data_IF_519780317792
#
_entry.id   IF_519780317792
#
_cell.length_a   1.000
_cell.length_b   1.000
_cell.length_c   1.000
_cell.angle_alpha   90.00
_cell.angle_beta   90.00
_cell.angle_gamma   90.00
#
_symmetry.space_group_name_H-M   'P 1'
#
loop_
_entity.id
_entity.type
_entity.pdbx_description
1 polymer ?
#
# COMPACT_ATOMS: atom_id res chain seq x y z
N UNK A 1 5.21 40.57 -67.68
CA UNK A 1 5.31 39.86 -68.78
C UNK A 1 5.07 38.54 -68.24
N UNK A 2 3.73 37.99 -68.37
CA UNK A 2 3.54 37.05 -69.44
C UNK A 2 4.01 36.04 -69.15
N UNK A 3 2.95 34.42 -69.16
CA UNK A 3 1.89 33.98 -69.28
C UNK A 3 1.90 32.65 -68.80
N UNK A 4 0.82 32.17 -68.40
CA UNK A 4 -0.43 31.57 -69.38
C UNK A 4 -0.35 30.21 -69.89
N UNK A 5 -1.22 29.55 -68.95
CA UNK A 5 -2.32 28.77 -69.95
C UNK A 5 -1.59 27.06 -69.44
N UNK A 6 -2.30 26.10 -68.74
CA UNK A 6 -3.35 25.53 -69.19
C UNK A 6 -3.00 23.44 -69.56
N UNK A 7 -3.96 22.98 -69.39
CA UNK A 7 -5.20 22.85 -68.83
C UNK A 7 -4.92 20.68 -69.53
N UNK A 8 -5.78 20.48 -68.27
CA UNK A 8 -6.49 19.33 -68.95
C UNK A 8 -6.08 17.73 -68.54
N UNK A 9 -6.84 16.87 -68.28
CA UNK A 9 -7.45 15.85 -68.58
C UNK A 9 -7.26 14.38 -67.55
N UNK A 10 -8.42 14.16 -67.06
CA UNK A 10 -9.06 13.40 -66.78
C UNK A 10 -8.98 11.99 -66.85
N UNK A 11 -10.09 11.85 -65.44
CA UNK A 11 -10.36 10.02 -65.08
C UNK A 11 -9.78 8.86 -65.45
N UNK A 12 -9.94 8.30 -63.86
CA UNK A 12 -9.75 6.67 -63.57
C UNK A 12 -10.31 6.80 -62.21
N UNK A 13 -11.65 5.79 -62.18
CA UNK A 13 -12.36 5.46 -61.59
C UNK A 13 -11.48 4.38 -60.20
N UNK A 14 -12.23 3.98 -59.46
CA UNK A 14 -12.52 3.16 -58.71
C UNK A 14 -11.41 2.25 -57.38
N UNK A 15 -11.92 2.52 -56.14
CA UNK A 15 -11.02 1.23 -55.08
C UNK A 15 -11.28 2.09 -53.49
N UNK A 16 -12.56 1.11 -52.94
CA UNK A 16 -12.64 1.79 -51.55
C UNK A 16 -11.81 0.17 -50.89
N UNK A 17 -11.30 1.11 -50.18
CA UNK A 17 -10.95 -0.11 -48.70
C UNK A 17 -10.99 1.18 -47.88
N UNK A 18 -11.56 0.70 -46.91
CA UNK A 18 -11.89 1.02 -45.01
C UNK A 18 -10.24 0.84 -44.08
N UNK A 19 -9.87 2.16 -44.41
CA UNK A 19 -8.82 2.58 -43.35
C UNK A 19 -9.39 2.77 -41.73
N UNK A 20 -8.90 1.74 -40.97
CA UNK A 20 -9.75 0.97 -39.63
C UNK A 20 -8.60 2.23 -39.17
N UNK A 21 -9.17 3.06 -38.35
CA UNK A 21 -8.63 4.08 -37.38
C UNK A 21 -8.18 3.15 -36.04
N UNK A 22 -7.23 2.46 -35.84
CA UNK A 22 -6.43 2.04 -34.36
C UNK A 22 -6.09 3.08 -33.48
N UNK A 23 -7.32 3.64 -32.80
CA UNK A 23 -7.14 4.37 -31.89
C UNK A 23 -6.53 3.28 -30.54
N UNK A 24 -5.45 3.21 -30.52
CA UNK A 24 -4.17 3.06 -29.35
C UNK A 24 -4.98 3.47 -27.94
N UNK A 25 -5.49 2.64 -27.38
CA UNK A 25 -6.50 2.56 -25.92
C UNK A 25 -4.69 2.10 -24.97
N UNK A 26 -4.15 3.06 -24.74
CA UNK A 26 -2.98 2.60 -23.86
C UNK A 26 -4.04 3.24 -22.46
N UNK A 27 -3.79 1.95 -21.74
CA UNK A 27 -4.57 1.94 -20.34
C UNK A 27 -4.74 0.61 -19.86
N UNK A 28 -3.33 -0.09 -19.87
CA UNK A 28 -3.49 -1.63 -18.97
C UNK A 28 -2.77 -1.64 -17.84
N UNK A 29 -3.58 -0.74 -16.89
CA UNK A 29 -3.23 -0.90 -15.48
C UNK A 29 -3.55 -2.01 -15.09
N UNK A 30 -2.55 -2.80 -15.18
CA UNK A 30 -1.74 -4.11 -15.08
C UNK A 30 -2.25 -4.74 -13.57
N UNK A 31 -3.18 -5.04 -12.69
CA UNK A 31 -3.11 -5.73 -11.61
C UNK A 31 -2.16 -6.75 -11.76
N UNK A 32 -1.38 -7.02 -11.66
CA UNK A 32 -0.48 -8.32 -11.83
C UNK A 32 -1.00 -8.96 -10.54
N UNK A 33 -2.40 -9.33 -10.89
CA UNK A 33 -2.07 -10.79 -9.66
C UNK A 33 -1.39 -11.72 -10.02
N UNK A 34 0.04 -11.63 -9.71
CA UNK A 34 0.56 -12.72 -9.57
C UNK A 34 -0.13 -14.14 -9.27
N UNK A 35 -0.23 -15.20 -10.12
CA UNK A 35 -0.92 -16.32 -10.18
C UNK A 35 0.65 -17.07 -9.70
N UNK A 36 1.17 -17.01 -8.51
CA UNK A 36 1.82 -17.96 -7.86
C UNK A 36 1.11 -19.07 -7.97
N UNK A 37 1.79 -20.48 -8.91
CA UNK A 37 0.71 -21.29 -8.55
C UNK A 37 1.03 -22.18 -7.63
N UNK A 38 -0.18 -21.99 -6.23
CA UNK A 38 -0.28 -22.30 -5.24
C UNK A 38 -0.48 -23.87 -5.31
N UNK A 39 0.31 -25.16 -4.83
CA UNK A 39 -0.27 -26.12 -5.26
C UNK A 39 -1.03 -26.77 -4.47
N UNK A 40 -2.10 -27.54 -4.60
CA UNK A 40 -3.64 -28.01 -4.57
C UNK A 40 -3.22 -28.48 -3.01
N UNK A 41 -3.18 -27.96 -2.26
CA UNK A 41 -2.90 -27.85 -0.55
C UNK A 41 -3.42 -27.16 0.03
N UNK A 42 -5.12 -26.99 0.38
CA UNK A 42 -5.86 -26.41 0.85
C UNK A 42 -5.38 -25.95 2.33
N UNK A 43 -5.23 -24.45 2.79
CA UNK A 43 -4.92 -23.75 4.11
C UNK A 43 -5.01 -24.94 5.22
N UNK A 44 -3.82 -24.97 5.95
CA UNK A 44 -3.70 -26.07 6.97
C UNK A 44 -3.56 -24.96 8.39
N UNK A 45 -3.79 -24.57 8.97
CA UNK A 45 -3.68 -23.96 10.15
C UNK A 45 -3.34 -24.73 11.40
N UNK A 46 -2.84 -25.71 11.16
CA UNK A 46 -2.76 -26.25 12.26
C UNK A 46 -1.28 -27.14 12.32
N UNK A 47 0.21 -26.44 11.52
CA UNK A 47 1.37 -26.03 11.61
C UNK A 47 2.09 -25.15 12.51
N UNK A 48 3.09 -25.35 13.01
CA UNK A 48 4.04 -24.29 13.44
C UNK A 48 3.99 -23.36 12.43
N UNK A 49 3.53 -21.84 12.74
CA UNK A 49 3.95 -20.74 12.29
C UNK A 49 4.88 -20.46 11.75
N UNK A 50 5.12 -19.64 10.71
CA UNK A 50 6.35 -18.28 10.86
C UNK A 50 6.80 -18.25 12.08
N UNK A 51 8.06 -18.51 12.76
CA UNK A 51 8.67 -18.25 14.22
C UNK A 51 9.86 -17.35 13.86
N UNK A 52 9.47 -15.85 14.02
CA UNK A 52 10.93 -15.06 14.02
C UNK A 52 11.40 -15.03 15.29
N UNK A 53 12.27 -15.43 15.74
CA UNK A 53 13.25 -15.51 17.31
C UNK A 53 12.91 -14.19 17.90
N UNK A 54 12.83 -13.96 18.93
CA UNK A 54 12.77 -12.72 20.26
C UNK A 54 13.95 -12.22 20.64
N UNK A 55 15.16 -12.75 20.08
CA UNK A 55 16.46 -12.22 20.32
C UNK A 55 17.45 -12.30 19.16
N UNK A 56 18.28 -10.99 19.04
CA UNK A 56 18.77 -10.66 17.96
C UNK A 56 19.91 -12.10 17.59
N UNK A 57 20.43 -12.38 18.43
CA UNK A 57 21.93 -13.66 18.46
C UNK A 57 21.04 -15.28 18.02
N UNK A 58 19.36 -15.16 18.03
CA UNK A 58 18.75 -16.19 17.26
C UNK A 58 18.26 -16.39 16.08
N UNK A 59 18.61 -15.29 15.28
CA UNK A 59 18.09 -14.54 14.00
C UNK A 59 18.48 -15.10 13.22
N UNK A 60 17.20 -15.79 12.30
CA UNK A 60 17.70 -16.32 10.66
C UNK A 60 18.58 -16.05 10.04
N UNK A 61 19.56 -16.32 9.21
CA UNK A 61 20.50 -15.33 7.97
C UNK A 61 19.52 -15.69 6.90
N UNK A 62 18.92 -16.73 6.91
CA UNK A 62 18.02 -16.98 5.55
C UNK A 62 16.74 -16.95 5.69
N UNK A 63 15.94 -16.36 4.84
CA UNK A 63 14.04 -16.52 4.65
C UNK A 63 14.05 -17.83 4.79
N UNK A 64 14.30 -18.97 3.88
CA UNK A 64 13.90 -20.29 4.44
C UNK A 64 14.32 -21.55 5.90
N UNK A 65 14.92 -19.93 6.46
CA UNK A 65 14.68 -20.47 8.03
C UNK A 65 14.06 -20.09 9.01
N UNK A 66 13.12 -18.68 8.62
CA UNK A 66 12.54 -18.58 9.34
C UNK A 66 10.85 -19.29 9.73
N UNK A 67 10.71 -20.34 8.82
CA UNK A 67 9.21 -21.00 8.90
C UNK A 67 8.24 -20.06 7.65
N UNK A 68 8.53 -18.95 7.60
CA UNK A 68 7.50 -18.25 6.77
C UNK A 68 7.54 -18.59 5.42
N UNK A 69 8.08 -19.16 4.72
CA UNK A 69 8.88 -19.91 3.27
C UNK A 69 8.70 -21.74 3.19
N UNK A 70 8.43 -21.85 2.11
CA UNK A 70 8.51 -23.35 1.96
C UNK A 70 10.14 -23.53 2.05
N UNK A 71 10.94 -24.38 3.38
CA UNK A 71 12.30 -24.58 3.22
C UNK A 71 12.75 -24.91 2.00
N UNK A 72 12.05 -25.84 1.08
CA UNK A 72 12.61 -26.25 -0.13
C UNK A 72 12.58 -25.56 -1.49
N UNK A 73 11.84 -24.44 -1.27
CA UNK A 73 11.29 -23.72 -2.46
C UNK A 73 10.59 -22.68 -1.77
N UNK A 74 11.79 -20.94 -1.38
CA UNK A 74 11.49 -19.82 -0.53
C UNK A 74 11.11 -19.14 -1.18
N UNK A 75 10.67 -19.44 -2.77
CA UNK A 75 9.83 -18.97 -3.67
C UNK A 75 8.11 -18.94 -2.96
N UNK A 76 8.09 -19.99 -2.56
CA UNK A 76 6.69 -19.92 -1.73
C UNK A 76 5.96 -19.83 -0.50
N UNK A 77 5.25 -19.24 -0.23
CA UNK A 77 5.32 -18.96 1.48
C UNK A 77 4.67 -20.13 2.40
N UNK A 78 5.12 -20.05 3.29
CA UNK A 78 4.77 -21.85 3.72
C UNK A 78 2.82 -21.44 4.02
N UNK A 79 2.51 -23.06 4.15
CA UNK A 79 1.45 -23.24 3.57
C UNK A 79 0.21 -22.84 5.24
N UNK A 80 1.35 -22.54 6.33
CA UNK A 80 0.28 -22.03 7.00
C UNK A 80 0.06 -20.17 7.07
N UNK A 81 0.66 -19.82 5.92
CA UNK A 81 0.18 -17.99 5.51
C UNK A 81 -1.02 -18.40 5.23
N UNK A 82 -1.93 -17.07 5.23
CA UNK A 82 -3.20 -17.07 4.36
C UNK A 82 -2.60 -15.50 3.59
N UNK A 83 -2.75 -15.75 2.46
CA UNK A 83 -2.27 -14.77 1.08
C UNK A 83 -3.58 -13.74 1.41
N UNK A 84 -2.97 -12.22 1.35
CA UNK A 84 -4.26 -11.44 1.08
C UNK A 84 -3.90 -10.30 0.48
N UNK A 85 -4.82 -9.03 -0.01
CA UNK A 85 -4.47 -8.17 -0.73
C UNK A 85 -5.10 -6.83 -0.10
N UNK A 86 -4.99 -5.51 -0.55
CA UNK A 86 -5.60 -4.58 0.38
C UNK A 86 -6.26 -3.94 -0.72
N UNK A 87 -7.17 -2.94 -0.68
CA UNK A 87 -8.01 -1.92 -1.44
C UNK A 87 -7.17 -0.75 -2.30
N UNK A 88 -6.85 -0.25 -1.20
CA UNK A 88 -5.55 1.39 -1.39
C UNK A 88 -4.21 0.55 -1.03
N UNK A 89 -3.12 0.18 -1.72
CA UNK A 89 -2.23 -0.18 -1.82
C UNK A 89 -0.50 1.10 -1.62
N UNK A 90 -0.37 0.98 -0.71
CA UNK A 90 1.15 1.90 -0.71
C UNK A 90 1.64 1.80 -1.77
N UNK A 91 2.52 3.17 -1.88
CA UNK A 91 3.25 3.35 -3.39
C UNK A 91 4.92 2.47 -2.66
N UNK A 92 5.60 1.70 -3.27
CA UNK A 92 6.83 1.96 -2.78
C UNK A 92 7.96 1.43 -4.18
N UNK A 93 7.99 2.44 -5.16
CA UNK A 93 8.95 2.60 -6.28
C UNK A 93 8.11 1.64 -7.00
N UNK A 94 6.88 1.40 -8.03
CA UNK A 94 6.94 0.91 -8.68
C UNK A 94 6.78 -0.52 -8.50
N UNK A 95 7.30 -1.27 -7.28
CA UNK A 95 6.91 -2.53 -6.73
C UNK A 95 5.54 -3.35 -6.77
N UNK A 96 5.15 -4.45 -7.36
CA UNK A 96 4.19 -5.48 -7.03
C UNK A 96 4.79 -5.80 -5.91
N UNK A 97 3.55 -6.70 -5.45
CA UNK A 97 3.60 -6.89 -3.59
C UNK A 97 2.30 -8.27 -3.31
N UNK A 98 3.20 -9.23 -2.64
CA UNK A 98 2.54 -10.06 -2.42
C UNK A 98 2.47 -10.33 -0.68
N UNK A 99 1.14 -10.52 -0.41
CA UNK A 99 1.79 -10.14 1.81
C UNK A 99 0.26 -11.38 2.19
N UNK A 100 0.90 -11.62 3.00
CA UNK A 100 0.49 -13.03 4.00
C UNK A 100 0.33 -12.79 5.30
N UNK A 101 -0.26 -13.33 5.90
CA UNK A 101 -0.59 -13.13 7.67
C UNK A 101 -0.63 -14.54 7.89
N UNK A 102 0.73 -14.69 9.23
CA UNK A 102 0.88 -15.98 9.88
C UNK A 102 0.48 -15.37 11.25
N UNK A 103 -0.35 -16.64 11.94
CA UNK A 103 -0.73 -16.35 13.29
C UNK A 103 -0.78 -17.90 13.80
N UNK A 104 -0.26 -17.60 15.44
CA UNK A 104 -0.17 -18.64 16.43
C UNK A 104 -0.74 -19.37 16.30
N UNK A 105 -1.10 -20.93 16.08
CA UNK A 105 -1.79 -21.93 16.20
C UNK A 105 -3.21 -21.61 17.68
N UNK A 106 -4.45 -21.46 17.76
CA UNK A 106 -5.07 -21.81 18.63
C UNK A 106 -5.41 -19.77 18.94
N UNK A 107 -4.66 -18.63 18.69
CA UNK A 107 -4.65 -17.63 18.33
C UNK A 107 -5.55 -16.73 17.53
N UNK A 108 -6.56 -15.53 17.61
CA UNK A 108 -6.91 -15.12 16.97
C UNK A 108 -6.80 -13.47 16.60
N UNK A 109 -6.76 -12.49 15.69
CA UNK A 109 -7.24 -11.50 15.28
C UNK A 109 -8.51 -10.63 16.31
N UNK A 110 -7.91 -9.76 16.82
CA UNK A 110 -8.78 -9.01 17.59
C UNK A 110 -9.45 -7.94 17.06
N UNK A 111 -10.85 -8.17 16.08
CA UNK A 111 -11.45 -6.84 15.60
C UNK A 111 -12.13 -5.93 16.27
N UNK A 112 -10.99 -4.62 16.42
CA UNK A 112 -12.14 -3.37 17.14
C UNK A 112 -13.44 -3.51 16.49
N UNK A 113 -14.68 -3.25 17.38
CA UNK A 113 -15.70 -2.75 17.10
C UNK A 113 -16.02 -1.72 18.32
N UNK A 114 -15.95 -0.61 17.97
CA UNK A 114 -16.58 0.39 18.60
C UNK A 114 -17.75 0.45 19.03
N UNK A 115 -18.83 0.01 18.48
CA UNK A 115 -20.27 -0.16 19.12
C UNK A 115 -20.49 -1.22 20.03
N UNK A 116 -19.15 -2.08 20.28
CA UNK A 116 -19.44 -3.22 20.76
C UNK A 116 -18.87 -2.76 22.43
N UNK A 117 -17.53 -2.28 21.74
CA UNK A 117 -16.04 -1.72 23.18
C UNK A 117 -15.77 -0.10 22.70
N UNK A 118 -16.78 0.47 22.79
CA UNK A 118 -16.34 2.16 22.98
C UNK A 118 -15.64 2.84 23.65
N UNK A 119 -15.22 1.95 24.57
CA UNK A 119 -13.83 2.15 25.42
C UNK A 119 -12.34 1.82 25.72
N UNK A 120 -12.57 0.58 24.32
CA UNK A 120 -11.17 0.98 23.52
C UNK A 120 -10.96 1.14 22.35
N UNK A 121 -12.05 2.32 22.31
CA UNK A 121 -11.96 2.62 20.79
C UNK A 121 -11.68 4.63 21.12
N UNK A 122 -10.87 5.13 20.42
CA UNK A 122 -10.61 6.52 20.52
C UNK A 122 -12.09 6.88 19.28
N UNK A 123 -12.28 7.54 20.57
CA UNK A 123 -13.55 8.61 19.43
C UNK A 123 -12.89 9.91 18.57
N UNK A 124 -13.41 10.08 17.58
CA UNK A 124 -12.98 11.20 17.22
C UNK A 124 -14.22 12.26 17.72
N UNK A 125 -13.18 13.34 18.53
CA UNK A 125 -14.21 14.16 19.06
C UNK A 125 -15.11 14.92 18.45
N UNK A 126 -15.97 14.68 17.13
CA UNK A 126 -16.02 15.47 16.49
C UNK A 126 -17.83 14.93 15.43
N UNK A 127 -18.35 13.51 16.03
CA UNK A 127 -19.33 12.81 15.43
C UNK A 127 -18.87 11.64 14.26
N UNK A 128 -17.52 11.81 14.02
CA UNK A 128 -16.67 10.28 12.96
C UNK A 128 -17.13 9.50 13.28
N UNK A 129 -16.76 8.48 12.32
CA UNK A 129 -16.39 7.17 12.77
C UNK A 129 -15.14 6.82 14.21
N UNK A 130 -15.52 6.29 15.05
CA UNK A 130 -14.60 5.84 15.94
C UNK A 130 -13.29 5.38 15.33
N UNK A 131 -11.82 6.21 15.70
CA UNK A 131 -10.74 6.19 14.89
C UNK A 131 -9.97 4.40 14.82
N UNK A 132 -10.51 3.32 15.94
CA UNK A 132 -10.00 2.49 15.78
C UNK A 132 -10.94 1.69 15.39
N UNK A 133 -12.49 2.09 14.42
CA UNK A 133 -13.28 0.71 14.08
C UNK A 133 -12.76 0.18 12.92
N UNK A 134 -13.23 -1.05 12.83
CA UNK A 134 -12.17 -2.03 12.09
C UNK A 134 -11.13 -2.58 11.72
N UNK A 135 -10.44 -1.86 12.59
CA UNK A 135 -8.93 -2.26 13.10
C UNK A 135 -8.62 -3.44 13.42
N UNK A 136 -7.45 -4.05 13.29
CA UNK A 136 -7.12 -5.46 13.78
C UNK A 136 -5.60 -5.26 14.43
N UNK A 137 -6.25 -6.00 15.63
CA UNK A 137 -5.09 -5.88 16.82
C UNK A 137 -4.60 -8.02 16.60
N UNK A 138 -3.17 -7.71 16.31
CA UNK A 138 -2.82 -9.32 15.98
C UNK A 138 -2.17 -9.46 16.84
N UNK A 139 -2.34 -10.77 17.43
CA UNK A 139 -1.77 -11.35 18.85
C UNK A 139 -0.47 -11.37 18.51
N UNK A 140 0.30 -11.60 19.85
CA UNK A 140 1.90 -11.60 20.01
C UNK A 140 2.43 -12.95 19.47
N UNK A 141 3.03 -13.12 18.55
CA UNK A 141 3.64 -14.29 18.02
C UNK A 141 3.41 -14.32 16.56
N UNK A 142 2.20 -13.04 16.45
CA UNK A 142 1.70 -13.39 14.51
C UNK A 142 2.67 -12.16 13.72
N UNK A 143 2.93 -12.91 12.38
CA UNK A 143 4.16 -12.39 11.19
C UNK A 143 3.01 -11.64 10.20
N UNK A 144 3.16 -10.59 9.74
CA UNK A 144 2.71 -9.70 8.56
C UNK A 144 4.10 -9.79 7.43
N UNK A 145 4.18 -10.94 6.63
CA UNK A 145 5.31 -11.20 5.40
C UNK A 145 4.50 -10.14 4.24
N UNK A 146 5.51 -9.35 3.31
CA UNK A 146 4.84 -8.61 2.49
C UNK A 146 6.79 -8.78 1.48
N UNK A 147 6.83 -9.68 -0.11
CA UNK A 147 6.88 -9.71 -0.81
C UNK A 147 7.09 -8.38 -2.04
N UNK A 148 8.28 -7.78 -2.15
CA UNK A 148 8.45 -6.54 -3.41
C UNK A 148 8.99 -7.42 -4.49
N UNK A 149 8.30 -7.14 -5.15
CA UNK A 149 8.41 -7.73 -7.00
C UNK A 149 9.18 -6.57 -7.79
N UNK A 150 10.20 -6.15 -8.32
CA UNK A 150 10.12 -5.27 -9.81
C UNK A 150 10.60 -5.96 -10.93
N UNK A 151 9.77 -5.80 -11.61
CA UNK A 151 9.86 -6.52 -13.04
C UNK A 151 9.31 -7.92 -13.16
N UNK A 152 8.45 -8.61 -12.21
CA UNK A 152 8.42 -9.87 -11.59
C UNK A 152 8.97 -10.58 -11.34
N UNK A 153 10.75 -10.17 -11.04
CA UNK A 153 11.43 -11.08 -10.05
C UNK A 153 11.14 -10.47 -8.71
N UNK A 154 11.57 -10.88 -7.54
CA UNK A 154 11.88 -11.22 -5.80
C UNK A 154 12.68 -9.79 -5.57
N UNK A 155 12.49 -9.24 -5.15
CA UNK A 155 13.86 -7.92 -4.85
C UNK A 155 13.79 -7.99 -3.16
N UNK A 156 12.81 -8.20 -2.63
CA UNK A 156 13.01 -8.15 -0.72
C UNK A 156 12.08 -8.37 -0.13
N UNK A 157 12.10 -9.47 0.61
CA UNK A 157 10.77 -10.22 1.74
C UNK A 157 10.89 -9.12 3.05
N UNK A 158 9.82 -8.43 3.46
CA UNK A 158 10.06 -8.11 4.52
C UNK A 158 9.08 -8.92 5.80
N UNK A 159 9.25 -8.77 6.89
CA UNK A 159 8.66 -9.69 7.48
C UNK A 159 8.31 -8.27 8.93
N UNK A 160 7.39 -8.51 9.45
CA UNK A 160 6.78 -7.39 10.99
C UNK A 160 6.15 -8.47 11.77
N UNK A 161 7.01 -8.84 12.62
CA UNK A 161 6.03 -9.68 14.26
C UNK A 161 6.22 -8.99 15.05
N UNK A 162 4.74 -9.58 15.70
CA UNK A 162 4.82 -9.20 16.78
C UNK A 162 4.96 -10.34 18.48
N UNK A 163 6.36 -9.13 18.67
CA UNK A 163 7.32 -10.02 19.66
C UNK A 163 6.47 -10.24 21.12
N UNK A 164 5.93 -9.53 21.76
CA UNK A 164 5.56 -9.33 22.92
C UNK A 164 4.63 -8.22 22.67
N UNK A 165 3.91 -8.19 24.04
CA UNK A 165 2.40 -7.22 24.22
C UNK A 165 2.69 -6.03 23.47
N UNK A 166 4.10 -4.92 23.61
CA UNK A 166 4.25 -4.04 23.60
C UNK A 166 5.34 -3.80 22.32
N UNK A 167 6.18 -4.63 21.61
CA UNK A 167 7.00 -4.50 21.06
C UNK A 167 6.66 -5.76 19.56
N UNK A 168 7.52 -4.65 18.75
CA UNK A 168 7.11 -5.27 17.51
C UNK A 168 9.06 -5.16 16.38
N UNK A 169 8.89 -5.96 15.83
CA UNK A 169 10.22 -5.93 15.32
C UNK A 169 10.05 -6.07 13.42
N UNK A 170 10.84 -5.33 12.57
CA UNK A 170 10.68 -5.21 11.62
C UNK A 170 12.26 -5.89 10.97
N UNK A 171 12.05 -6.94 10.00
CA UNK A 171 13.39 -7.96 9.45
C UNK A 171 13.06 -7.56 7.52
N UNK A 172 14.32 -7.25 7.08
CA UNK A 172 14.67 -6.92 5.92
C UNK A 172 15.09 -7.94 5.29
N UNK A 173 14.81 -8.93 4.05
CA UNK A 173 15.79 -9.99 3.67
C UNK A 173 15.71 -9.57 2.12
N UNK A 174 17.08 -9.04 1.73
CA UNK A 174 17.30 -9.43 0.48
C UNK A 174 17.33 -10.51 -0.85
N UNK A 175 16.92 -10.75 -1.76
CA UNK A 175 16.84 -11.81 -2.68
C UNK A 175 18.15 -12.23 -3.14
N UNK A 176 18.88 -12.74 -3.27
CA UNK A 176 19.75 -13.30 -3.99
C UNK A 176 19.21 -13.25 -5.76
N UNK A 177 20.48 -13.11 -6.54
CA UNK A 177 20.40 -12.89 -7.94
C UNK A 177 19.73 -13.93 -8.39
N UNK A 178 19.87 -15.09 -7.80
CA UNK A 178 19.30 -16.48 -8.90
C UNK A 178 17.72 -17.09 -7.82
N UNK A 179 17.21 -15.63 -7.55
CA UNK A 179 16.04 -15.95 -7.00
C UNK A 179 15.82 -17.05 -5.77
N UNK A 180 16.47 -17.82 -5.59
CA UNK A 180 16.28 -19.08 -4.85
C UNK A 180 16.50 -18.92 -3.21
N UNK A 181 16.98 -17.56 -2.26
CA UNK A 181 16.92 -17.49 -0.86
C UNK A 181 16.95 -16.06 -0.86
N UNK A 182 16.75 -15.54 0.45
CA UNK A 182 16.81 -14.17 0.63
C UNK A 182 18.00 -14.05 1.77
N UNK A 183 18.73 -13.37 2.24
CA UNK A 183 19.57 -13.07 3.42
C UNK A 183 19.35 -11.74 4.17
N UNK A 184 19.19 -11.98 5.37
CA UNK A 184 18.50 -11.06 6.80
C UNK A 184 19.67 -9.44 6.15
N UNK A 185 18.98 -9.00 5.88
CA UNK A 185 20.38 -7.59 6.07
C UNK A 185 20.13 -6.99 7.60
N UNK A 186 21.44 -6.95 8.55
CA UNK A 186 22.11 -6.28 9.30
C UNK A 186 21.46 -4.90 9.54
N UNK A 187 21.06 -3.69 8.52
CA UNK A 187 21.25 -2.58 8.65
C UNK A 187 20.21 -1.87 7.20
N UNK A 188 20.22 -1.02 7.21
CA UNK A 188 19.74 -0.21 5.57
C UNK A 188 20.65 -0.39 4.55
N UNK A 189 20.47 -1.09 3.40
CA UNK A 189 20.77 -0.80 1.75
C UNK A 189 20.20 0.03 1.11
N UNK A 190 21.01 1.14 0.04
CA UNK A 190 20.63 1.11 -1.06
C UNK A 190 20.96 0.58 -2.02
N UNK A 191 20.57 -0.20 -3.23
CA UNK A 191 20.96 -1.52 -3.96
C UNK A 191 20.46 -0.94 -5.58
N UNK A 192 21.31 -0.71 -6.61
CA UNK A 192 20.60 -0.48 -7.80
C UNK A 192 19.99 -2.02 -8.42
N UNK A 193 18.57 -1.44 -8.50
CA UNK A 193 17.78 -2.66 -9.03
C UNK A 193 16.95 -2.43 -10.51
N UNK A 194 17.07 -2.92 -11.77
CA UNK A 194 16.94 -2.17 -12.93
C UNK A 194 17.23 -0.99 -12.88
N UNK A 195 16.51 0.07 -13.35
CA UNK A 195 16.76 1.31 -13.43
C UNK A 195 16.80 2.32 -12.18
N UNK A 196 16.29 1.96 -11.23
CA UNK A 196 16.27 2.27 -10.17
C UNK A 196 16.80 2.41 -8.76
N UNK A 197 17.12 2.72 -8.03
CA UNK A 197 17.66 2.15 -6.58
C UNK A 197 16.55 1.99 -5.51
N UNK A 198 16.48 0.79 -5.12
CA UNK A 198 15.67 0.21 -3.91
C UNK A 198 16.24 0.07 -2.51
N UNK A 199 15.32 0.96 -2.14
CA UNK A 199 15.96 1.07 -0.33
C UNK A 199 15.41 -0.01 0.11
N UNK A 200 16.48 -1.00 1.34
CA UNK A 200 16.02 -1.84 2.06
C UNK A 200 16.05 -0.80 3.32
N UNK A 201 14.69 -0.88 4.02
CA UNK A 201 15.05 -0.15 5.62
C UNK A 201 15.30 -0.90 6.04
N UNK A 202 16.34 -0.34 7.60
CA UNK A 202 16.79 -0.47 8.76
C UNK A 202 15.24 -1.29 9.88
N UNK A 203 15.57 -1.63 10.66
CA UNK A 203 14.86 -2.08 11.38
C UNK A 203 14.00 -0.53 11.97
N UNK A 204 14.78 0.51 12.29
CA UNK A 204 14.28 1.61 13.23
C UNK A 204 13.42 2.51 11.77
N UNK A 205 13.70 1.70 10.74
CA UNK A 205 13.05 2.83 9.42
C UNK A 205 11.72 2.05 9.58
N UNK A 206 11.67 0.58 9.74
CA UNK A 206 10.17 0.01 9.71
C UNK A 206 9.41 0.48 10.95
N UNK A 207 9.55 0.91 12.02
CA UNK A 207 9.12 1.04 13.53
C UNK A 207 8.63 2.75 13.09
N UNK A 208 9.36 3.19 12.34
CA UNK A 208 8.95 4.81 11.93
C UNK A 208 7.88 5.34 11.79
N UNK A 209 7.50 3.87 10.76
CA UNK A 209 5.59 3.80 10.20
C UNK A 209 5.16 2.79 10.92
N UNK A 210 5.08 1.94 11.13
CA UNK A 210 4.49 0.91 12.04
C UNK A 210 4.46 1.34 13.84
N UNK A 211 3.98 2.49 13.51
CA UNK A 211 3.66 3.24 14.96
C UNK A 211 2.17 2.74 15.71
N UNK A 212 2.20 2.16 17.50
CA UNK A 212 1.21 2.44 17.50
C UNK A 212 -0.34 3.33 17.18
N UNK A 213 -0.21 4.52 17.01
CA UNK A 213 -0.32 5.39 16.34
C UNK A 213 -1.06 4.77 14.97
N UNK A 214 -0.20 4.48 13.92
CA UNK A 214 -0.81 3.88 12.66
C UNK A 214 -1.15 2.59 12.81
N UNK A 215 -1.80 1.76 14.04
CA UNK A 215 -1.94 0.29 14.23
C UNK A 215 -1.18 -0.95 13.75
N UNK A 216 0.32 -1.02 13.92
CA UNK A 216 1.30 -1.62 14.08
C UNK A 216 1.32 -2.10 12.38
N UNK A 217 0.87 -3.34 12.12
CA UNK A 217 0.34 -4.16 11.10
C UNK A 217 0.48 -3.12 9.38
N UNK A 218 -0.17 -1.82 9.72
CA UNK A 218 -0.77 -1.20 8.46
C UNK A 218 -1.32 -1.33 7.56
N UNK A 219 -1.59 -2.48 7.07
CA UNK A 219 -2.19 -3.07 6.06
C UNK A 219 -3.47 -3.71 6.52
N UNK A 220 -3.64 -4.65 6.94
CA UNK A 220 -4.82 -5.64 7.45
C UNK A 220 -5.70 -4.67 8.63
N UNK A 221 -6.77 -4.35 7.89
CA UNK A 221 -7.88 -3.67 8.21
C UNK A 221 -8.80 -4.34 8.01
N UNK A 222 -10.41 -4.42 8.20
CA UNK A 222 -11.66 -4.39 7.90
C UNK A 222 -12.21 -3.66 6.49
N UNK A 223 -11.94 -2.17 6.33
CA UNK A 223 -12.12 -1.73 5.62
C UNK A 223 -10.98 -1.88 3.79
N UNK A 224 -9.70 -2.45 4.36
CA UNK A 224 -8.55 -2.29 3.32
C UNK A 224 -8.98 -4.29 2.96
N UNK A 225 -9.60 -4.86 3.52
CA UNK A 225 -9.60 -6.18 3.23
C UNK A 225 -11.04 -6.70 2.58
N UNK A 226 -12.16 -5.80 2.52
CA UNK A 226 -12.96 -5.99 2.42
C UNK A 226 -13.21 -5.97 0.80
N UNK A 227 -12.74 -7.12 0.04
CA UNK A 227 -12.71 -7.17 -1.67
C UNK A 227 -12.61 -8.68 -1.39
N UNK A 228 -12.86 -8.76 -2.69
CA UNK A 228 -12.79 -10.54 -2.93
C UNK A 228 -10.94 -10.46 -3.68
N UNK A 229 -10.86 -12.26 -3.14
CA UNK A 229 -8.92 -12.39 -3.35
C UNK A 229 -9.38 -13.53 -4.38
N UNK A 230 -8.79 -14.06 -5.36
CA UNK A 230 -8.49 -15.49 -5.78
C UNK A 230 -7.54 -16.38 -4.88
N UNK A 231 -7.78 -17.10 -4.04
CA UNK A 231 -7.69 -18.22 -3.44
C UNK A 231 -7.16 -19.49 -4.20
N UNK A 232 -6.43 -19.98 -3.87
CA UNK A 232 -6.21 -21.74 -4.45
C UNK A 232 -7.56 -22.52 -4.23
N UNK A 233 -8.46 -22.14 -3.76
CA UNK A 233 -10.14 -22.98 -3.83
C UNK A 233 -11.23 -22.42 -4.16
N UNK A 234 -11.09 -21.07 -4.81
CA UNK A 234 -12.12 -20.22 -5.47
C UNK A 234 -11.51 -18.82 -5.34
N UNK A 235 -12.48 -17.97 -5.79
CA UNK A 235 -12.63 -16.46 -5.02
C UNK A 235 -13.72 -16.42 -4.04
N UNK A 236 -13.02 -16.06 -3.12
CA UNK A 236 -14.10 -15.58 -1.83
C UNK A 236 -13.82 -14.16 -1.40
N UNK A 237 -14.59 -13.00 -0.75
CA UNK A 237 -14.17 -12.16 -0.08
C UNK A 237 -13.04 -12.54 1.10
N UNK A 238 -12.56 -11.78 1.05
CA UNK A 238 -11.28 -12.03 2.56
C UNK A 238 -11.41 -11.99 3.62
N UNK A 239 -12.62 -11.24 4.36
CA UNK A 239 -13.03 -11.62 5.19
C UNK A 239 -14.29 -12.46 6.11
N UNK A 240 -14.65 -12.94 4.74
CA UNK A 240 -15.61 -14.29 4.78
C UNK A 240 -14.22 -15.66 4.53
N UNK A 241 -13.23 -15.40 4.18
CA UNK A 241 -11.87 -16.45 3.87
C UNK A 241 -11.58 -16.71 5.13
N UNK A 242 -11.35 -15.31 6.13
CA UNK A 242 -10.88 -15.32 7.24
C UNK A 242 -11.39 -15.83 8.37
N UNK A 243 -12.97 -14.96 8.45
CA UNK A 243 -13.88 -16.23 9.05
C UNK A 243 -13.65 -17.53 9.09
N UNK A 244 -14.02 -18.07 7.76
CA UNK A 244 -14.24 -18.97 8.03
C UNK A 244 -13.04 -20.01 8.51
N UNK A 245 -11.91 -19.45 8.71
CA UNK A 245 -10.70 -20.34 8.50
C UNK A 245 -10.43 -20.25 10.49
N UNK A 246 -11.35 -19.30 11.13
CA UNK A 246 -11.68 -19.14 12.54
C UNK A 246 -10.52 -17.72 12.90
N UNK A 247 -10.21 -17.22 12.10
CA UNK A 247 -8.93 -16.02 12.30
C UNK A 247 -9.57 -15.02 13.00
N UNK A 248 -10.49 -14.47 12.84
CA UNK A 248 -10.93 -13.68 14.37
C UNK A 248 -11.84 -13.95 15.67
N UNK A 249 -11.61 -13.06 16.63
CA UNK A 249 -12.37 -13.59 17.71
C UNK A 249 -13.51 -13.25 18.07
N UNK A 250 -14.02 -12.14 16.66
CA UNK A 250 -15.46 -12.13 16.40
C UNK A 250 -15.92 -11.60 15.12
N UNK A 251 -16.91 -11.73 14.25
CA UNK A 251 -17.09 -11.38 13.46
C UNK A 251 -17.14 -9.91 12.56
N UNK A 252 -16.08 -9.01 11.51
CA UNK A 252 -15.92 -7.78 11.44
C UNK A 252 -17.27 -7.12 11.18
N UNK A 253 -17.58 -6.52 11.81
CA UNK A 253 -18.55 -5.04 10.85
C UNK A 253 -18.23 -5.24 9.15
N UNK A 254 -19.42 -5.16 8.98
CA UNK A 254 -19.24 -5.04 7.06
C UNK A 254 -19.32 -3.71 6.77
N UNK A 255 -18.28 -2.65 7.32
CA UNK A 255 -18.05 -1.50 7.10
C UNK A 255 -17.65 -1.79 5.22
N UNK A 256 -17.55 -0.60 4.52
CA UNK A 256 -17.53 -0.71 3.09
C UNK A 256 -15.92 -0.37 3.12
N UNK A 257 -15.41 -1.17 1.72
CA UNK A 257 -14.18 -1.45 1.76
C UNK A 257 -13.90 0.09 0.75
N UNK A 258 -12.43 0.55 1.35
CA UNK A 258 -12.08 1.55 0.56
C UNK A 258 -11.89 1.57 -1.11
N UNK A 259 -12.54 2.82 -1.07
CA UNK A 259 -12.16 2.82 -2.76
C UNK A 259 -10.53 2.34 -3.52
N UNK A 260 -10.71 1.48 -4.31
CA UNK A 260 -8.87 1.22 -5.06
C UNK A 260 -8.69 2.95 -5.60
N UNK A 261 -7.54 3.66 -5.73
CA UNK A 261 -7.43 4.88 -5.97
C UNK A 261 -7.38 4.87 -7.51
N UNK A 262 -7.39 3.76 -8.60
CA UNK A 262 -7.54 3.62 -9.76
C UNK A 262 -9.33 2.51 -10.00
N UNK A 263 -9.57 2.50 -9.24
CA UNK A 263 -11.23 1.50 -9.33
C UNK A 263 -12.22 2.42 -9.45
N UNK A 264 -13.35 2.35 -9.12
CA UNK A 264 -14.41 2.74 -9.23
C UNK A 264 -14.81 3.85 -7.97
N UNK A 265 -15.49 4.81 -7.85
CA UNK A 265 -15.32 5.89 -7.12
C UNK A 265 -15.38 6.98 -7.03
N UNK A 266 -15.72 8.38 -6.29
CA UNK A 266 -15.62 9.61 -6.74
C UNK A 266 -14.13 9.88 -6.64
N UNK A 267 -13.50 11.42 -7.75
CA UNK A 267 -12.28 11.33 -7.89
C UNK A 267 -11.69 11.88 -6.04
N UNK A 268 -12.56 12.43 -5.59
CA UNK A 268 -12.21 12.21 -3.85
C UNK A 268 -12.32 11.50 -3.27
N UNK A 269 -13.01 10.54 -2.43
CA UNK A 269 -12.70 9.49 -2.19
C UNK A 269 -11.57 8.74 -2.97
N UNK A 270 -11.26 7.96 -4.04
CA UNK A 270 -9.98 7.52 -4.51
C UNK A 270 -8.98 8.73 -3.67
N UNK A 271 -8.96 9.84 -4.09
CA UNK A 271 -7.55 10.52 -3.51
C UNK A 271 -7.59 10.32 -2.14
N UNK A 272 -8.52 10.36 -1.11
CA UNK A 272 -8.70 10.17 -0.04
C UNK A 272 -8.42 8.92 0.41
N UNK A 273 -8.28 7.90 -0.31
CA UNK A 273 -8.23 6.22 0.20
C UNK A 273 -6.50 6.35 -0.64
N UNK A 274 -6.09 7.24 -1.14
CA UNK A 274 -4.79 7.02 -1.55
C UNK A 274 -4.00 7.43 -0.47
N UNK A 275 -4.56 9.17 -0.03
CA UNK A 275 -3.81 9.61 1.30
C UNK A 275 -3.35 8.65 2.71
N UNK A 276 -4.86 7.97 2.82
CA UNK A 276 -5.00 7.09 3.84
C UNK A 276 -3.59 6.04 4.04
N UNK A 277 -3.49 5.17 2.71
CA UNK A 277 -2.59 4.44 2.26
C UNK A 277 -1.15 4.94 2.43
N UNK A 278 -0.79 5.86 1.99
CA UNK A 278 0.58 6.82 1.76
C UNK A 278 0.66 7.69 2.89
N UNK A 279 0.18 8.42 3.34
CA UNK A 279 0.93 9.83 4.09
C UNK A 279 -0.24 9.64 5.52
N UNK A 280 -1.24 8.94 5.53
CA UNK A 280 -1.98 8.73 6.85
C UNK A 280 -1.06 7.91 7.76
N UNK A 281 -0.57 6.87 7.46
CA UNK A 281 0.20 5.93 8.39
C UNK A 281 1.44 6.77 9.14
N UNK A 282 2.04 7.91 8.94
CA UNK A 282 2.76 9.16 9.36
C UNK A 282 1.86 10.06 9.88
N UNK A 283 0.79 10.41 9.18
CA UNK A 283 -0.05 11.98 9.24
C UNK A 283 -1.34 11.44 9.56
N UNK A 284 -1.30 11.22 11.59
CA UNK A 284 -2.36 11.05 11.98
C UNK A 284 -2.35 11.24 13.44
N UNK A 285 -3.41 11.37 14.17
CA UNK A 285 -2.89 11.80 15.45
C UNK A 285 -2.20 10.70 16.36
N UNK A 286 -1.21 9.96 17.33
CA UNK A 286 -0.25 9.49 17.67
C UNK A 286 0.77 9.00 17.21
N UNK A 287 0.91 9.18 15.62
CA UNK A 287 1.71 8.21 14.71
C UNK A 287 2.84 9.89 14.63
N UNK A 288 3.76 9.74 13.91
CA UNK A 288 5.55 10.21 13.84
C UNK A 288 4.86 12.02 13.55
N UNK A 289 4.16 12.11 12.76
CA UNK A 289 3.35 13.78 12.23
C UNK A 289 1.98 13.80 12.87
N UNK A 290 1.70 14.48 13.76
CA UNK A 290 0.46 14.66 14.23
C UNK A 290 -0.36 15.68 13.91
N UNK A 291 0.09 17.18 13.25
CA UNK A 291 -0.35 18.30 13.50
C UNK A 291 -1.80 18.04 11.84
N UNK A 292 -1.74 16.98 11.32
CA UNK A 292 -2.84 16.56 10.48
C UNK A 292 -3.21 15.50 10.47
N UNK A 293 -4.65 15.36 9.45
CA UNK A 293 -5.30 13.73 10.02
C UNK A 293 -5.88 13.37 8.49
N UNK A 294 -5.04 12.65 7.76
CA UNK A 294 -5.18 11.79 6.69
C UNK A 294 -5.85 10.64 6.30
N UNK A 295 -6.09 9.85 7.05
CA UNK A 295 -7.24 9.32 7.30
C UNK A 295 -8.85 9.27 6.00
N UNK A 296 -9.00 7.82 5.56
CA UNK A 296 -10.11 8.06 4.91
C UNK A 296 -11.05 8.34 5.56
N UNK A 297 -11.32 8.07 7.10
CA UNK A 297 -12.75 8.25 8.12
C UNK A 297 -12.87 10.00 8.50
N UNK A 298 -12.04 10.63 8.27
CA UNK A 298 -11.87 11.86 8.97
C UNK A 298 -12.46 12.84 7.43
N UNK A 299 -13.28 13.48 8.09
CA UNK A 299 -13.68 14.54 7.08
C UNK A 299 -13.02 15.36 6.40
N UNK A 300 -13.00 15.94 5.03
CA UNK A 300 -12.12 16.59 4.64
C UNK A 300 -12.00 17.95 5.52
N UNK A 301 -12.87 18.59 5.50
CA UNK A 301 -12.92 20.16 6.61
C UNK A 301 -12.36 19.78 7.86
N UNK A 302 -12.03 18.06 8.29
CA UNK A 302 -11.02 17.94 9.45
C UNK A 302 -9.52 17.34 9.33
N UNK A 303 -8.98 17.24 7.91
CA UNK A 303 -7.81 16.75 7.66
C UNK A 303 -6.72 17.59 7.76
N UNK A 304 -7.05 19.28 8.24
CA UNK A 304 -6.19 20.43 8.31
C UNK A 304 -5.10 20.47 7.39
N UNK A 305 -5.80 19.69 6.18
CA UNK A 305 -5.19 20.00 4.80
C UNK A 305 -5.32 21.48 4.28
N UNK A 306 -6.59 21.77 3.86
CA UNK A 306 -7.24 23.03 2.99
C UNK A 306 -6.68 24.40 3.73
N UNK A 307 -5.92 24.77 2.96
CA UNK A 307 -5.33 26.18 3.55
C UNK A 307 -5.03 26.83 4.42
N UNK A 308 -4.31 25.61 5.04
CA UNK A 308 -3.31 25.30 6.05
C UNK A 308 -1.96 26.19 5.81
N UNK A 309 -1.44 26.25 6.56
CA UNK A 309 0.12 27.01 6.13
C UNK A 309 1.02 25.62 6.97
N UNK A 310 2.24 25.24 6.38
CA UNK A 310 3.51 24.34 6.41
C UNK A 310 3.70 25.06 8.06
N UNK A 311 3.59 24.55 9.27
CA UNK A 311 4.47 24.97 10.84
C UNK A 311 5.97 24.89 10.53
N UNK A 312 5.80 23.98 10.23
CA UNK A 312 7.12 22.87 10.70
C UNK A 312 7.96 23.10 9.25
N UNK A 313 8.35 24.65 9.15
CA UNK A 313 9.38 25.54 8.37
C UNK A 313 11.02 24.82 8.86
N UNK A 314 11.90 24.12 8.00
CA UNK A 314 13.20 24.81 7.78
C UNK A 314 12.82 26.11 6.77
N UNK A 315 13.40 27.00 7.37
CA UNK A 315 13.36 28.19 6.79
C UNK A 315 13.82 28.87 5.56
N UNK A 316 14.51 27.59 5.09
CA UNK A 316 15.54 28.00 3.92
C UNK A 316 14.56 26.28 2.54
N UNK A 317 13.38 25.78 2.42
CA UNK A 317 12.89 24.79 1.64
C UNK A 317 12.01 26.01 0.50
N UNK A 318 12.69 25.79 -0.62
CA UNK A 318 11.99 26.63 -1.58
C UNK A 318 10.46 24.97 -2.15
N UNK A 319 9.52 25.41 -1.22
CA UNK A 319 8.36 24.94 -1.55
C UNK A 319 7.51 25.51 -1.48
N UNK A 320 6.03 25.29 -1.59
CA UNK A 320 4.14 25.94 -1.57
C UNK A 320 4.53 25.69 -0.11
N UNK A 321 3.87 27.15 0.44
CA UNK A 321 3.97 27.54 2.06
C UNK A 321 2.45 26.27 2.57
N UNK A 322 1.12 26.60 1.62
CA UNK A 322 0.31 26.10 1.54
C UNK A 322 0.55 24.25 2.25
N UNK A 323 -0.35 23.77 2.54
CA UNK A 323 -1.28 22.54 2.57
C UNK A 323 -1.34 21.74 0.63
N UNK A 324 -2.71 22.69 1.07
CA UNK A 324 -3.38 22.15 -0.02
C UNK A 324 -4.00 23.66 -0.07
N UNK A 325 -3.84 24.22 -1.63
CA UNK A 325 -4.59 25.29 -2.14
C UNK A 325 -5.75 24.81 -3.15
N UNK A 326 -7.04 25.36 -2.96
CA UNK A 326 -7.98 24.97 -4.02
C UNK A 326 -7.69 25.13 -5.45
N UNK A 327 -8.10 24.25 -6.25
CA UNK A 327 -7.88 24.91 -7.47
C UNK A 327 -6.20 24.55 -8.43
N UNK A 328 -5.45 24.84 -7.62
CA UNK A 328 -3.90 24.85 -7.72
C UNK A 328 -2.92 23.95 -6.99
N UNK A 329 -2.78 22.54 -7.56
CA UNK A 329 -1.91 21.58 -7.15
C UNK A 329 -0.41 22.12 -6.96
N UNK A 330 0.12 23.31 -8.01
CA UNK A 330 1.29 24.02 -7.92
C UNK A 330 1.86 24.71 -6.73
N UNK A 331 0.91 25.21 -5.99
CA UNK A 331 1.23 25.52 -4.48
C UNK A 331 0.57 24.93 -3.86
N UNK A 332 0.08 23.81 -4.10
CA UNK A 332 0.16 22.64 -3.15
C UNK A 332 1.08 21.97 -2.77
N UNK A 333 1.91 22.15 -1.14
CA UNK A 333 2.61 21.12 -0.85
C UNK A 333 2.28 19.81 -0.22
N UNK A 334 1.51 19.16 -0.71
CA UNK A 334 1.15 17.72 -1.07
C UNK A 334 1.44 17.65 -2.11
N UNK A 335 0.64 18.09 -3.37
CA UNK A 335 1.23 17.77 -4.70
C UNK A 335 2.84 17.54 -5.06
N UNK A 336 3.28 18.71 -4.67
CA UNK A 336 4.64 19.49 -4.57
C UNK A 336 5.88 17.92 -4.02
N UNK A 337 5.43 17.69 -3.16
CA UNK A 337 6.16 16.75 -1.91
C UNK A 337 5.58 15.49 -2.65
N UNK A 338 5.02 15.00 -3.46
CA UNK A 338 4.61 13.81 -3.70
C UNK A 338 5.48 13.62 -5.36
N UNK A 339 5.76 15.06 -6.32
CA UNK A 339 6.45 15.20 -7.38
C UNK A 339 8.44 15.21 -7.38
N UNK A 340 8.72 15.47 -6.04
CA UNK A 340 9.98 15.48 -6.09
C UNK A 340 10.53 13.94 -5.38
N UNK A 341 11.78 13.59 -5.51
CA UNK A 341 12.44 12.68 -5.27
C UNK A 341 13.80 13.49 -4.63
N UNK A 342 14.01 14.60 -4.09
CA UNK A 342 14.93 15.51 -3.24
C UNK A 342 14.26 15.05 -1.32
N UNK A 343 15.17 15.96 -0.72
CA UNK A 343 15.14 15.70 0.45
C UNK A 343 13.77 15.94 1.05
N UNK A 344 13.16 16.65 0.59
CA UNK A 344 11.76 17.14 0.84
C UNK A 344 10.80 16.28 -0.02
N UNK A 345 10.19 15.11 -0.13
CA UNK A 345 9.82 14.43 -1.16
C UNK A 345 9.27 13.77 0.20
N UNK A 346 7.81 13.45 -0.56
CA UNK A 346 6.84 12.08 0.33
C UNK A 346 5.87 11.96 0.07
N UNK A 347 5.96 10.34 -0.01
CA UNK A 347 6.71 9.43 1.77
C UNK A 347 8.43 9.68 1.80
N UNK A 348 8.77 10.19 2.54
CA UNK A 348 9.86 10.11 3.08
C UNK A 348 11.16 8.83 2.65
N UNK A 349 9.98 7.52 3.09
CA UNK A 349 10.61 5.99 2.27
C UNK A 349 9.80 5.36 1.48
N UNK A 350 10.82 4.88 0.72
CA UNK A 350 10.14 3.53 -0.30
C UNK A 350 9.23 4.62 -1.46
N UNK A 351 10.24 5.99 -2.26
CA UNK A 351 9.52 6.94 -3.00
C UNK A 351 11.01 7.74 -3.31
N UNK A 352 11.43 6.43 -3.80
CA UNK A 352 12.88 6.76 -4.61
C UNK A 352 12.33 7.30 -6.32
N UNK A 353 11.15 6.54 -6.45
CA UNK A 353 10.50 6.69 -8.08
C UNK A 353 9.00 7.43 -7.86
N UNK A 354 9.09 8.81 -7.95
CA UNK A 354 7.57 9.52 -8.44
C UNK A 354 6.45 8.29 -8.68
N UNK A 355 5.50 7.93 -7.84
CA UNK A 355 4.57 7.90 -8.75
C UNK A 355 3.41 8.32 -9.41
N UNK A 356 3.78 8.06 -10.64
CA UNK A 356 3.04 9.05 -11.76
C UNK A 356 1.73 8.82 -11.70
N UNK A 357 0.65 7.75 -11.43
CA UNK A 357 -0.67 7.55 -11.24
C UNK A 357 -1.04 8.30 -10.26
N UNK A 358 -0.99 8.00 -8.62
CA UNK A 358 -0.83 8.28 -7.41
C UNK A 358 -0.91 10.38 -7.42
N UNK A 359 0.37 10.84 -7.81
CA UNK A 359 0.30 12.24 -8.49
C UNK A 359 -0.62 12.71 -9.34
N UNK A 360 -0.98 12.56 -10.14
CA UNK A 360 -1.98 12.23 -11.27
C UNK A 360 -3.11 12.57 -10.43
N UNK A 361 -3.92 11.55 -9.46
CA UNK A 361 -5.00 11.46 -8.75
C UNK A 361 -5.24 12.84 -7.58
N UNK A 362 -3.93 12.79 -7.28
CA UNK A 362 -3.59 13.85 -6.38
C UNK A 362 -4.13 15.27 -6.83
N UNK A 363 -3.26 15.26 -8.31
CA UNK A 363 -3.62 17.14 -9.01
C UNK A 363 -5.27 16.89 -9.47
N UNK A 364 -5.12 16.03 -10.10
CA UNK A 364 -6.93 16.18 -10.54
C UNK A 364 -7.81 16.05 -9.53
N UNK A 365 -7.85 15.72 -7.72
CA UNK A 365 -8.39 16.35 -7.05
C UNK A 365 -8.21 17.75 -6.71
N UNK A 366 -7.20 18.18 -6.38
CA UNK A 366 -6.69 19.40 -5.83
C UNK A 366 -7.56 20.66 -6.97
N UNK A 367 -7.16 20.24 -8.62
CA UNK A 367 -7.69 20.65 -9.45
C UNK A 367 -9.55 21.18 -9.08
N UNK A 368 -9.93 19.80 -8.81
CA UNK A 368 -11.16 19.89 -9.10
C UNK A 368 -12.15 20.38 -7.58
N UNK A 369 -11.33 21.24 -6.60
CA UNK A 369 -11.75 21.57 -5.55
C UNK A 369 -11.66 23.16 -5.90
N UNK A 370 -13.10 23.86 -5.83
CA UNK A 370 -13.58 25.17 -5.74
C UNK A 370 -13.20 26.06 -4.51
N UNK A 371 -13.41 25.31 -3.57
CA UNK A 371 -13.44 25.82 -2.28
C UNK A 371 -12.98 25.17 -1.35
N UNK A 372 -12.19 25.64 0.25
CA UNK A 372 -12.36 24.64 1.25
C UNK A 372 -13.63 24.45 1.98
N UNK A 373 -13.51 23.36 2.44
CA UNK A 373 -15.20 23.13 2.96
C UNK A 373 -15.23 23.98 4.49
#
# INVERSE_FOLDING_TARGET
VSGASAAAGASGSAGASAAAGASAAAGASGSAGASGSAGSGGFVFSGPGCVVPTKEDDEPTLLSQTGCVDPSDPTKAAATLVPYDVNSPLWSDGAAKERYISLPPGTKIHVKDCMVEPATCKSVDDGGTAEDEGHWDLPVGAVVMKVFLIGGARVETRLLSHVTDTTWRGYSFEWNDAGTDATLLPDQLDKPVGDQTWHFPSRSQCLACHTDGAGRSLGPTTAQLNRDYAYADGSMNQLDKFQALGLFDRTPARIAGYPSPSGDGTLEERARSYLHSNCAICHRPGATVSDMDLRFEVGFADTLLCNQVITAMEDNLDLPRMRLVPGDPTDSSLSYRMHVTSGTRMPKIGSNVVDPDGTKLIDDWITSITSCP
#
